data_IF_237622563612
#
_entry.id   IF_237622563612
#
_cell.length_a   1.000
_cell.length_b   1.000
_cell.length_c   1.000
_cell.angle_alpha   90.00
_cell.angle_beta   90.00
_cell.angle_gamma   90.00
#
_symmetry.space_group_name_H-M   'P 1'
#
loop_
_entity.id
_entity.type
_entity.pdbx_description
1 polymer ?
#
# COMPACT_ATOMS: atom_id res chain seq x y z
N UNK A 1 -85.91 -3.69 -19.76
CA UNK A 1 -84.44 -3.44 -20.13
C UNK A 1 -84.04 -3.23 -18.84
N UNK A 2 -83.22 -3.58 -18.36
CA UNK A 2 -81.68 -3.50 -17.69
C UNK A 2 -81.33 -2.94 -17.37
N UNK A 3 -79.98 -2.89 -16.75
CA UNK A 3 -79.37 -4.25 -15.48
C UNK A 3 -78.53 -3.16 -14.89
N UNK A 4 -78.67 -3.65 -13.47
CA UNK A 4 -77.87 -3.23 -12.38
C UNK A 4 -76.35 -3.88 -12.82
N UNK A 5 -75.21 -2.73 -12.43
CA UNK A 5 -74.07 -2.93 -11.97
C UNK A 5 -73.01 -2.01 -11.24
N UNK A 6 -73.26 -1.80 -9.47
CA UNK A 6 -71.39 -2.30 -9.71
C UNK A 6 -70.59 -1.58 -9.10
N UNK A 7 -70.30 -0.73 -8.37
CA UNK A 7 -69.19 0.20 -8.06
C UNK A 7 -68.15 -0.58 -7.53
N UNK A 8 -66.80 -0.72 -8.36
CA UNK A 8 -65.94 -2.11 -7.88
C UNK A 8 -64.61 -0.95 -6.92
N UNK A 9 -64.59 -1.44 -5.97
CA UNK A 9 -63.67 -1.35 -4.75
C UNK A 9 -62.20 -1.73 -5.08
N UNK A 10 -61.48 -0.59 -5.38
CA UNK A 10 -60.13 -1.33 -5.67
C UNK A 10 -59.55 -1.39 -4.24
N UNK A 11 -58.88 -2.49 -3.58
CA UNK A 11 -57.75 -2.61 -3.15
C UNK A 11 -56.43 -2.66 -3.57
N UNK A 12 -56.05 -1.82 -2.85
CA UNK A 12 -54.32 -1.04 -3.17
C UNK A 12 -53.97 -1.98 -1.81
N UNK A 13 -52.93 -2.92 -2.57
CA UNK A 13 -52.19 -3.55 -1.24
C UNK A 13 -50.91 -3.14 -1.23
N UNK A 14 -50.62 -2.60 -0.37
CA UNK A 14 -49.28 -1.61 0.07
C UNK A 14 -47.71 -2.85 0.00
N UNK A 15 -46.99 -2.59 -0.55
CA UNK A 15 -46.11 -3.37 -0.50
C UNK A 15 -44.73 -3.06 0.48
N UNK A 16 -45.19 -3.39 1.72
CA UNK A 16 -44.16 -3.27 2.75
C UNK A 16 -42.47 -3.81 2.53
N UNK A 17 -42.11 -2.46 2.12
CA UNK A 17 -40.42 -2.79 1.70
C UNK A 17 -39.42 -2.95 3.09
N UNK A 18 -39.24 -4.26 3.38
CA UNK A 18 -38.02 -4.83 4.31
C UNK A 18 -36.76 -4.35 3.68
N UNK A 19 -36.28 -3.42 3.21
CA UNK A 19 -34.99 -3.32 3.14
C UNK A 19 -33.73 -3.10 4.34
N UNK A 20 -33.58 -4.26 4.73
CA UNK A 20 -32.65 -4.48 5.67
C UNK A 20 -31.58 -4.58 5.25
N UNK A 21 -30.52 -3.85 5.70
CA UNK A 21 -29.33 -3.55 6.27
C UNK A 21 -27.91 -3.76 5.14
N UNK A 22 -27.94 -3.06 3.75
CA UNK A 22 -27.04 -3.03 2.95
C UNK A 22 -25.61 -2.28 4.18
N UNK A 23 -25.04 -2.82 4.78
CA UNK A 23 -23.67 -2.06 5.44
C UNK A 23 -23.13 -1.66 4.09
N UNK A 24 -22.85 0.21 4.38
CA UNK A 24 -22.19 0.59 3.86
C UNK A 24 -20.81 -0.06 3.04
N UNK A 25 -20.68 -0.23 2.22
CA UNK A 25 -19.07 -0.88 2.13
C UNK A 25 -18.17 -0.08 2.38
N UNK A 26 -17.72 -0.01 3.45
CA UNK A 26 -16.38 0.71 3.82
C UNK A 26 -15.45 0.78 2.08
N UNK A 27 -15.29 1.83 1.85
CA UNK A 27 -14.71 1.79 0.73
C UNK A 27 -13.09 2.56 1.04
N UNK A 28 -12.08 1.25 1.48
CA UNK A 28 -10.78 1.18 2.39
C UNK A 28 -10.31 1.64 0.82
N UNK A 29 -9.79 2.66 1.24
CA UNK A 29 -8.46 3.65 0.12
C UNK A 29 -7.55 2.87 0.14
N UNK A 30 -7.35 1.97 -0.29
CA UNK A 30 -5.73 0.97 -1.12
C UNK A 30 -4.88 1.39 -1.90
N UNK A 31 -3.61 1.83 -1.93
CA UNK A 31 -2.78 2.14 -2.60
C UNK A 31 -1.87 1.27 -2.56
N UNK A 32 -1.48 0.34 -3.74
CA UNK A 32 -0.11 -0.64 -3.66
C UNK A 32 0.49 -0.19 -5.32
N UNK A 33 1.83 0.10 -5.53
CA UNK A 33 2.15 -0.04 -6.25
C UNK A 33 3.51 -0.54 -6.46
N UNK A 34 4.42 -0.68 -7.28
CA UNK A 34 5.74 -1.72 -7.59
C UNK A 34 6.57 -1.08 -8.25
N UNK A 35 7.67 -0.95 -8.17
CA UNK A 35 8.60 -0.40 -8.60
C UNK A 35 9.79 -1.03 -8.80
N UNK A 36 10.70 -1.23 -9.93
CA UNK A 36 11.59 -2.17 -10.76
C UNK A 36 12.96 -1.94 -9.97
N UNK A 37 13.59 -2.48 -9.23
CA UNK A 37 14.86 -2.46 -8.47
C UNK A 37 16.06 -2.49 -9.51
N UNK A 38 16.56 -1.63 -9.67
CA UNK A 38 17.61 -1.48 -10.78
C UNK A 38 18.65 -2.36 -10.44
N UNK A 39 19.51 -2.61 -11.52
CA UNK A 39 20.61 -3.74 -11.05
C UNK A 39 21.76 -2.73 -10.42
N UNK A 40 22.41 -3.72 -9.18
CA UNK A 40 23.46 -3.49 -8.33
C UNK A 40 24.22 -3.62 -8.23
N UNK A 41 25.40 -3.76 -7.58
CA UNK A 41 26.57 -4.45 -6.96
C UNK A 41 27.11 -3.39 -5.61
N UNK A 42 27.28 -4.15 -4.59
CA UNK A 42 27.60 -3.11 -3.35
C UNK A 42 28.63 -4.36 -3.00
N UNK A 43 29.40 -3.76 -1.48
CA UNK A 43 30.41 -4.80 -0.86
C UNK A 43 29.95 -5.20 0.74
N UNK A 44 29.89 -6.26 0.80
CA UNK A 44 29.32 -6.74 2.70
C UNK A 44 30.86 -7.79 2.99
N UNK A 45 31.66 -6.98 3.63
CA UNK A 45 32.64 -7.78 4.58
C UNK A 45 33.92 -8.36 3.58
N UNK A 46 33.85 -7.63 2.39
CA UNK A 46 34.97 -7.66 1.31
C UNK A 46 34.32 -8.36 0.33
N UNK A 47 33.09 -9.16 0.64
CA UNK A 47 32.13 -9.74 -0.79
C UNK A 47 31.30 -9.16 -1.76
N UNK A 48 31.48 -9.06 -2.91
CA UNK A 48 30.51 -7.87 -4.20
C UNK A 48 29.19 -9.05 -4.25
N UNK A 49 28.48 -8.66 -3.37
CA UNK A 49 26.90 -8.88 -3.98
C UNK A 49 26.69 -8.03 -5.03
N UNK A 50 25.97 -8.92 -5.85
CA UNK A 50 25.35 -8.87 -7.37
C UNK A 50 23.22 -8.56 -7.11
N UNK A 51 22.92 -7.90 -6.98
CA UNK A 51 21.57 -7.69 -7.69
C UNK A 51 21.54 -7.15 -8.93
N UNK A 52 20.92 -8.50 -9.45
CA UNK A 52 20.20 -8.63 -10.65
C UNK A 52 18.81 -7.53 -11.03
N UNK A 53 18.43 -7.28 -12.49
CA UNK A 53 17.18 -6.77 -12.75
C UNK A 53 16.07 -8.10 -12.27
N UNK A 54 15.04 -7.71 -12.22
CA UNK A 54 14.24 -8.79 -12.46
C UNK A 54 13.58 -8.97 -10.52
N UNK A 55 13.55 -7.72 -9.87
CA UNK A 55 13.21 -7.48 -8.41
C UNK A 55 12.08 -6.41 -8.00
N UNK A 56 11.22 -6.06 -7.85
CA UNK A 56 10.15 -5.17 -7.46
C UNK A 56 9.94 -4.40 -6.03
N UNK A 57 10.28 -3.87 -5.64
CA UNK A 57 9.87 -3.18 -4.43
C UNK A 57 8.84 -2.05 -4.38
N UNK A 58 7.89 -2.91 -3.54
CA UNK A 58 6.34 -2.72 -3.32
C UNK A 58 5.88 -1.86 -2.15
N UNK A 59 5.25 -0.83 -2.47
CA UNK A 59 4.66 -0.44 -1.27
C UNK A 59 2.85 -0.50 -1.07
N UNK A 60 2.64 -1.11 -0.06
CA UNK A 60 1.23 -0.83 0.39
C UNK A 60 0.97 0.04 1.35
N UNK A 61 -0.56 0.98 1.22
CA UNK A 61 -0.92 1.92 2.23
C UNK A 61 -2.12 1.27 2.43
N UNK A 62 -2.86 1.21 3.00
CA UNK A 62 -4.30 0.96 3.53
C UNK A 62 -4.71 2.03 4.45
N UNK A 63 -6.18 2.22 4.02
CA UNK A 63 -6.87 3.54 5.09
C UNK A 63 -7.65 4.58 4.50
N UNK A 64 -7.59 5.45 4.96
CA UNK A 64 -8.76 6.86 3.87
C UNK A 64 -8.37 7.77 4.88
N UNK A 65 -8.31 9.00 3.79
CA UNK A 65 -7.92 10.10 3.90
C UNK A 65 -6.52 9.80 4.58
N UNK A 66 -6.18 10.88 5.74
CA UNK A 66 -5.05 11.00 6.45
C UNK A 66 -4.81 9.71 7.29
N UNK A 67 -5.93 8.85 7.61
CA UNK A 67 -5.60 7.74 8.48
C UNK A 67 -4.96 6.25 7.63
N UNK A 68 -4.08 6.10 8.51
CA UNK A 68 -3.37 4.52 7.73
C UNK A 68 -3.28 3.27 8.49
N UNK A 69 -3.82 2.45 8.02
CA UNK A 69 -4.89 1.59 9.41
C UNK A 69 -3.59 0.19 8.95
N UNK A 70 -2.66 0.45 7.80
CA UNK A 70 -1.89 -0.71 7.57
C UNK A 70 -0.35 -0.15 6.12
N UNK A 71 0.77 -0.32 6.67
CA UNK A 71 1.85 0.03 5.48
C UNK A 71 2.76 -1.13 5.81
N UNK A 72 2.94 -1.35 4.85
CA UNK A 72 4.13 -2.24 4.13
C UNK A 72 4.86 -1.77 3.15
N UNK A 73 6.34 -2.43 2.79
CA UNK A 73 7.28 -2.17 2.04
C UNK A 73 8.24 -3.60 1.77
N UNK A 74 8.23 -4.32 0.69
CA UNK A 74 9.38 -4.81 0.63
C UNK A 74 9.79 -5.14 -0.83
N UNK A 75 11.11 -6.21 -0.70
CA UNK A 75 11.26 -6.57 -2.65
C UNK A 75 10.81 -7.88 -2.45
N UNK A 76 10.15 -8.04 -3.65
CA UNK A 76 9.69 -9.40 -4.24
C UNK A 76 11.03 -9.58 -5.94
N UNK A 77 11.52 -10.74 -6.12
CA UNK A 77 12.48 -11.16 -6.86
C UNK A 77 11.85 -12.31 -7.82
N UNK A 78 11.89 -11.97 -9.11
CA UNK A 78 11.21 -13.33 -9.73
C UNK A 78 12.49 -13.91 -10.24
N UNK A 79 12.24 -15.34 -10.74
CA UNK A 79 13.05 -15.97 -11.70
C UNK A 79 14.35 -15.79 -11.15
N UNK A 80 15.86 -15.95 -12.14
CA UNK A 80 17.08 -15.62 -12.18
C UNK A 80 17.11 -14.58 -10.86
N UNK A 81 16.69 -13.64 -10.71
CA UNK A 81 16.52 -13.05 -9.57
C UNK A 81 16.48 -13.18 -8.34
N UNK A 82 15.89 -14.53 -7.83
CA UNK A 82 15.83 -14.93 -6.70
C UNK A 82 17.39 -15.89 -6.46
N UNK A 83 17.67 -16.40 -7.47
CA UNK A 83 19.12 -17.42 -6.96
C UNK A 83 20.48 -16.93 -6.03
N UNK A 84 20.39 -15.14 -6.72
CA UNK A 84 22.02 -14.96 -6.15
C UNK A 84 21.35 -13.56 -5.45
N UNK A 85 20.35 -12.95 -5.21
CA UNK A 85 20.41 -11.69 -4.29
C UNK A 85 19.89 -12.57 -3.28
N UNK A 86 21.20 -11.57 -2.38
CA UNK A 86 21.14 -11.78 -1.21
C UNK A 86 20.92 -9.98 -1.06
N UNK A 87 20.39 -9.50 0.21
CA UNK A 87 20.20 -7.91 0.49
C UNK A 87 20.74 -7.67 1.72
N UNK A 88 21.73 -7.59 1.93
CA UNK A 88 22.23 -7.28 3.62
C UNK A 88 22.36 -5.50 3.57
N UNK A 89 22.71 -5.69 5.21
CA UNK A 89 22.94 -3.91 5.29
C UNK A 89 21.33 -3.37 5.08
N UNK A 90 20.78 -4.02 5.13
CA UNK A 90 19.23 -3.12 4.15
C UNK A 90 18.37 -2.57 5.57
N UNK A 91 17.61 -1.65 5.29
CA UNK A 91 16.69 -0.71 5.55
C UNK A 91 15.83 -0.32 5.01
N UNK A 92 14.42 -0.38 5.59
CA UNK A 92 13.57 0.22 4.37
C UNK A 92 12.43 1.23 5.32
N UNK A 93 12.60 2.50 4.95
CA UNK A 93 12.10 3.87 5.87
C UNK A 93 10.95 4.03 5.10
N UNK A 94 10.05 4.83 5.96
CA UNK A 94 8.63 5.44 5.43
C UNK A 94 9.00 7.11 5.70
N UNK A 95 8.83 7.76 4.41
CA UNK A 95 8.54 9.11 4.57
C UNK A 95 7.32 10.11 4.28
N UNK A 96 6.86 11.23 4.67
CA UNK A 96 5.98 11.58 4.55
C UNK A 96 6.22 13.38 4.15
N UNK A 97 5.87 13.87 3.26
CA UNK A 97 5.49 15.16 2.55
C UNK A 97 4.22 15.38 2.62
N UNK A 98 3.73 16.96 2.66
CA UNK A 98 2.87 17.81 2.48
C UNK A 98 2.29 17.89 0.62
N UNK A 99 1.57 18.43 0.99
CA UNK A 99 1.32 19.12 -0.92
C UNK A 99 2.11 19.87 -1.93
N UNK A 100 3.29 20.47 -1.14
CA UNK A 100 3.99 21.31 -1.53
C UNK A 100 5.42 20.57 -1.32
N UNK A 101 5.78 19.28 -1.07
CA UNK A 101 5.92 18.50 -1.10
C UNK A 101 7.69 18.65 0.12
N UNK A 102 7.09 19.23 1.07
CA UNK A 102 7.69 19.74 2.50
C UNK A 102 7.83 18.30 2.88
N UNK A 103 9.19 17.25 3.43
CA UNK A 103 8.54 16.32 4.22
C UNK A 103 8.56 16.74 5.87
N UNK A 104 7.60 16.41 6.76
CA UNK A 104 7.41 16.54 7.92
C UNK A 104 7.47 15.04 8.80
N UNK A 105 7.64 13.89 8.16
CA UNK A 105 8.07 12.60 9.05
C UNK A 105 8.61 11.61 7.88
N UNK A 106 9.48 11.49 8.97
CA UNK A 106 10.57 10.09 8.48
C UNK A 106 10.36 8.51 9.30
N UNK A 107 9.51 7.62 9.08
CA UNK A 107 9.61 6.57 9.93
C UNK A 107 10.72 5.62 9.76
N UNK A 108 11.70 6.17 10.36
CA UNK A 108 13.08 4.83 10.06
C UNK A 108 12.98 4.06 10.29
N UNK A 109 13.50 2.74 9.64
CA UNK A 109 13.47 1.18 9.81
C UNK A 109 14.67 1.03 10.43
N UNK A 110 15.08 0.07 11.16
CA UNK A 110 15.82 -0.71 11.66
C UNK A 110 17.22 -0.95 10.95
N UNK A 111 18.30 -0.99 10.80
CA UNK A 111 18.95 -1.49 9.60
C UNK A 111 19.28 -2.95 9.62
N UNK A 112 19.16 -4.42 8.99
CA UNK A 112 19.19 -5.30 9.24
C UNK A 112 21.04 -5.95 8.60
N UNK A 113 21.60 -6.24 9.51
CA UNK A 113 22.85 -6.66 8.96
C UNK A 113 22.71 -7.94 8.05
N UNK A 114 22.03 -9.05 8.18
CA UNK A 114 21.42 -10.13 7.94
C UNK A 114 21.28 -9.66 6.91
N UNK A 115 21.59 -10.93 5.34
CA UNK A 115 21.45 -10.88 4.08
C UNK A 115 20.14 -11.38 3.88
N UNK A 116 18.96 -11.27 2.91
CA UNK A 116 17.70 -11.92 2.86
C UNK A 116 17.43 -11.66 0.89
N UNK A 117 16.86 -12.41 0.51
CA UNK A 117 16.23 -12.47 -0.62
C UNK A 117 15.09 -11.23 -0.66
N UNK A 118 14.23 -11.10 0.45
CA UNK A 118 13.20 -10.55 -0.07
C UNK A 118 12.84 -9.62 1.75
N UNK A 119 13.78 -8.85 1.75
CA UNK A 119 13.62 -7.80 2.42
C UNK A 119 12.37 -6.85 2.78
N UNK A 120 11.48 -6.87 4.28
CA UNK A 120 10.70 -6.52 3.81
C UNK A 120 10.12 -5.82 5.29
N UNK A 121 9.54 -4.58 5.26
CA UNK A 121 8.74 -4.12 6.86
C UNK A 121 7.36 -3.45 6.97
N UNK A 122 7.08 -3.40 8.02
CA UNK A 122 5.66 -2.70 8.36
C UNK A 122 5.89 -1.49 9.02
N UNK A 123 5.10 -0.93 9.01
CA UNK A 123 5.02 0.27 9.39
C UNK A 123 3.71 0.35 10.38
N UNK A 124 3.78 1.05 11.62
CA UNK A 124 2.24 0.90 12.40
C UNK A 124 1.27 2.06 12.03
N UNK A 125 -0.05 1.26 12.48
CA UNK A 125 -1.03 2.07 12.27
C UNK A 125 -0.38 3.66 12.71
N UNK A 126 -1.13 4.79 12.21
CA UNK A 126 -1.34 6.01 12.25
C UNK A 126 -1.91 6.90 11.53
N UNK A 127 -2.47 8.36 12.16
CA UNK A 127 -3.19 9.38 11.46
C UNK A 127 -1.72 10.25 11.33
N UNK A 128 -1.66 10.62 9.78
CA UNK A 128 -1.12 11.65 9.35
C UNK A 128 -1.74 12.58 9.72
N UNK A 129 -0.98 14.12 10.04
CA UNK A 129 -1.03 15.43 10.14
C UNK A 129 -1.95 16.55 8.56
N UNK A 130 -1.18 15.47 7.78
CA UNK A 130 -1.64 16.80 6.23
C UNK A 130 -1.56 15.28 4.93
N UNK A 131 -2.41 15.86 4.24
CA UNK A 131 -2.69 14.90 3.06
C UNK A 131 -1.03 15.36 2.60
N UNK A 132 -0.87 14.46 1.74
CA UNK A 132 0.61 14.61 0.30
C UNK A 132 0.85 13.78 0.55
N UNK A 133 2.17 13.10 0.20
CA UNK A 133 2.87 12.08 -0.46
C UNK A 133 3.65 11.35 0.30
N UNK A 134 3.00 9.83 0.28
CA UNK A 134 3.74 8.91 1.18
C UNK A 134 4.69 7.92 0.37
N UNK A 135 6.11 7.97 1.14
CA UNK A 135 7.00 7.36 0.14
C UNK A 135 7.27 6.42 1.15
N UNK A 136 8.07 5.21 0.50
CA UNK A 136 8.63 3.79 0.91
C UNK A 136 9.93 3.79 0.22
N UNK A 137 11.53 3.51 1.32
CA UNK A 137 12.81 3.84 0.36
C UNK A 137 13.66 2.72 0.60
N UNK A 138 14.37 1.43 0.14
CA UNK A 138 14.90 0.75 -0.19
C UNK A 138 16.44 1.42 0.04
N UNK A 139 17.20 0.93 0.87
CA UNK A 139 18.88 1.39 1.49
C UNK A 139 19.13 0.31 1.74
N UNK A 140 20.33 0.12 1.02
CA UNK A 140 21.36 -0.92 1.17
C UNK A 140 22.84 -0.63 1.54
N UNK A 141 23.26 -0.87 2.91
CA UNK A 141 24.53 0.30 3.20
C UNK A 141 24.39 1.19 3.45
N UNK A 142 23.53 1.76 3.85
CA UNK A 142 22.65 3.20 4.47
C UNK A 142 22.79 4.35 2.51
N UNK A 143 22.62 3.63 1.13
CA UNK A 143 22.32 4.00 -0.04
C UNK A 143 21.27 3.74 -0.45
N UNK A 144 20.59 4.80 -0.81
CA UNK A 144 19.10 4.38 -1.22
C UNK A 144 19.01 3.57 -2.60
N UNK A 145 18.51 2.46 -2.90
CA UNK A 145 18.51 1.91 -4.15
C UNK A 145 17.29 2.25 -4.99
N UNK A 146 15.99 2.52 -4.65
CA UNK A 146 14.57 2.83 -4.85
C UNK A 146 14.00 3.17 -4.31
N UNK A 147 12.53 4.16 -4.61
CA UNK A 147 11.37 4.36 -3.56
C UNK A 147 10.49 4.19 -4.78
N UNK A 148 9.11 4.01 -4.07
CA UNK A 148 8.02 3.72 -4.53
C UNK A 148 6.97 4.88 -3.26
N UNK A 149 6.22 5.82 -4.54
CA UNK A 149 5.55 6.84 -3.62
C UNK A 149 3.90 6.60 -4.23
N UNK A 150 3.15 7.34 -2.89
CA UNK A 150 1.53 7.26 -3.20
C UNK A 150 1.00 8.60 -3.10
N UNK A 151 0.09 9.06 -3.38
CA UNK A 151 -0.21 10.29 -2.78
C UNK A 151 -0.97 9.81 -1.96
N UNK A 152 -1.46 10.41 -0.78
CA UNK A 152 -2.49 10.39 0.07
C UNK A 152 -3.41 11.74 0.20
N UNK A 153 -4.78 11.23 -0.21
CA UNK A 153 -5.41 12.09 -0.72
C UNK A 153 -7.00 12.42 0.07
N UNK A 154 -7.78 13.54 -0.21
CA UNK A 154 -9.55 13.21 0.91
C UNK A 154 -10.19 12.21 0.09
#
# INVERSE_FOLDING_TARGET
MSNRSTARTAAAVAMAGTLALLHPAQAHATAIGSTPVAAFHYQVGGVTMKIPTGCLFTHIIRGGGTNITYQNAGVDCGFVGALNSGFCNWRIDFTYADTDNRRYRTSRGRTHTECKIDPMRNNGPQRLPRYGRACAHLNINGVRRVSQCHHITK
#
